data_IF_678390783782
#
_entry.id   IF_678390783782
#
_cell.length_a   1.000
_cell.length_b   1.000
_cell.length_c   1.000
_cell.angle_alpha   90.00
_cell.angle_beta   90.00
_cell.angle_gamma   90.00
#
_symmetry.space_group_name_H-M   'P 1'
#
loop_
_entity.id
_entity.type
_entity.pdbx_description
1 polymer ?
#
# COMPACT_ATOMS: atom_id res chain seq x y z
N UNK A 1 -28.03 -8.61 5.19
CA UNK A 1 -28.78 -7.57 6.33
C UNK A 1 -30.07 -7.19 5.60
N UNK A 2 -31.00 -6.81 6.06
CA UNK A 2 -32.36 -6.32 5.75
C UNK A 2 -32.16 -4.94 4.73
N UNK A 3 -30.93 -4.20 4.30
CA UNK A 3 -30.08 -3.41 2.76
C UNK A 3 -30.12 -3.92 1.93
N UNK A 4 -29.67 -5.33 2.09
CA UNK A 4 -29.45 -5.88 0.54
C UNK A 4 -30.58 -6.27 -0.50
N UNK A 5 -31.60 -6.13 0.56
CA UNK A 5 -33.63 -6.40 -0.41
C UNK A 5 -33.63 -5.27 -1.25
N UNK A 6 -32.72 -4.03 -0.92
CA UNK A 6 -32.81 -2.69 -2.34
C UNK A 6 -32.33 -2.77 -3.33
N UNK A 7 -33.12 -2.98 -4.22
CA UNK A 7 -31.98 -3.12 -5.79
C UNK A 7 -31.59 -1.63 -5.77
N UNK A 8 -30.23 -1.38 -6.33
CA UNK A 8 -29.56 -0.04 -6.71
C UNK A 8 -30.16 -0.18 -8.00
N UNK A 9 -30.42 1.26 -8.42
CA UNK A 9 -30.66 1.65 -10.02
C UNK A 9 -30.23 2.53 -10.39
N UNK A 10 -28.78 2.12 -11.39
CA UNK A 10 -27.89 2.36 -12.13
C UNK A 10 -28.55 3.45 -13.82
N UNK A 11 -29.40 2.82 -14.30
CA UNK A 11 -30.07 3.14 -15.50
C UNK A 11 -30.08 4.35 -16.04
N UNK A 12 -30.47 5.11 -15.25
CA UNK A 12 -30.45 6.55 -15.18
C UNK A 12 -29.26 7.14 -16.42
N UNK A 13 -29.71 7.36 -17.44
CA UNK A 13 -28.60 7.86 -17.98
C UNK A 13 -28.56 9.33 -18.12
N UNK A 14 -27.24 9.90 -17.66
CA UNK A 14 -26.65 11.07 -17.80
C UNK A 14 -25.18 11.12 -18.07
N UNK A 15 -25.32 12.46 -18.88
CA UNK A 15 -24.01 12.74 -19.80
C UNK A 15 -23.02 12.78 -19.37
N UNK A 16 -22.16 12.24 -18.25
CA UNK A 16 -21.36 11.95 -17.66
C UNK A 16 -20.18 11.82 -18.70
N UNK A 17 -19.16 12.52 -19.00
CA UNK A 17 -18.29 11.98 -19.56
C UNK A 17 -17.76 10.53 -19.71
N UNK A 18 -17.66 10.26 -18.09
CA UNK A 18 -17.26 8.98 -17.84
C UNK A 18 -18.05 7.63 -18.36
N UNK A 19 -19.69 7.99 -19.04
CA UNK A 19 -19.90 6.83 -19.92
C UNK A 19 -19.90 6.89 -21.41
N UNK A 20 -18.97 7.92 -22.08
CA UNK A 20 -18.61 7.92 -23.61
C UNK A 20 -17.73 6.81 -23.80
N UNK A 21 -17.22 6.09 -24.80
CA UNK A 21 -16.49 5.34 -25.71
C UNK A 21 -15.03 5.51 -25.39
N UNK A 22 -14.59 4.43 -25.21
CA UNK A 22 -12.86 4.17 -24.69
C UNK A 22 -12.23 4.76 -26.19
N UNK A 23 -11.02 5.35 -26.18
CA UNK A 23 -10.20 5.24 -27.39
C UNK A 23 -8.44 5.08 -26.91
N UNK A 24 -7.50 3.97 -27.80
CA UNK A 24 -6.32 3.55 -27.56
C UNK A 24 -5.79 4.30 -26.83
N UNK A 25 -5.65 5.55 -27.61
CA UNK A 25 -4.36 6.20 -26.74
C UNK A 25 -3.85 6.25 -25.18
N UNK A 26 -4.90 5.93 -24.21
CA UNK A 26 -5.33 6.03 -23.29
C UNK A 26 -4.77 4.55 -22.22
N UNK A 27 -4.53 3.31 -23.05
CA UNK A 27 -4.36 2.18 -22.06
C UNK A 27 -2.52 1.36 -22.16
N UNK A 28 -2.53 1.51 -23.28
CA UNK A 28 -1.18 0.26 -24.06
C UNK A 28 0.22 0.68 -23.24
N UNK A 29 0.79 1.87 -23.34
CA UNK A 29 2.23 2.18 -22.83
C UNK A 29 2.18 2.33 -21.11
N UNK A 30 1.69 1.92 -20.27
CA UNK A 30 2.03 1.34 -19.07
C UNK A 30 1.16 -0.28 -18.70
N UNK A 31 1.12 -0.98 -19.43
CA UNK A 31 1.09 -2.61 -19.01
C UNK A 31 2.51 -3.48 -18.30
N UNK A 32 2.37 -3.77 -17.20
CA UNK A 32 3.20 -4.85 -16.27
C UNK A 32 3.27 -5.96 -17.06
N UNK A 33 4.35 -6.46 -17.38
CA UNK A 33 4.58 -7.94 -17.43
C UNK A 33 4.19 -8.94 -16.34
N UNK A 34 3.12 -9.32 -16.98
CA UNK A 34 2.91 -10.18 -15.71
C UNK A 34 2.38 -11.76 -16.68
N UNK A 35 2.48 -12.87 -15.45
CA UNK A 35 2.23 -14.04 -15.72
C UNK A 35 1.54 -14.53 -16.76
N UNK A 36 0.90 -15.30 -17.72
CA UNK A 36 -0.22 -15.54 -18.53
C UNK A 36 -1.67 -16.01 -18.06
N UNK A 37 -2.58 -15.21 -18.52
CA UNK A 37 -4.04 -15.54 -17.80
C UNK A 37 -4.70 -17.15 -18.00
N UNK A 38 -5.27 -17.70 -17.29
CA UNK A 38 -6.27 -19.31 -18.10
C UNK A 38 -6.41 -18.96 -19.58
N UNK A 39 -6.38 -17.53 -20.22
CA UNK A 39 -6.97 -17.82 -21.62
C UNK A 39 -5.25 -17.72 -22.04
N UNK A 40 -4.16 -18.39 -21.77
CA UNK A 40 -3.03 -18.42 -22.59
C UNK A 40 -2.78 -16.39 -23.11
N UNK A 41 -3.21 -15.93 -22.77
CA UNK A 41 -3.15 -14.82 -23.64
C UNK A 41 -1.79 -13.88 -22.43
N UNK A 42 -0.76 -13.15 -22.84
CA UNK A 42 0.17 -12.67 -21.92
C UNK A 42 -0.37 -11.27 -21.94
N UNK A 43 0.27 -10.09 -21.20
CA UNK A 43 0.35 -8.91 -21.58
C UNK A 43 1.65 -8.36 -22.59
N UNK A 44 2.22 -9.31 -22.99
CA UNK A 44 3.44 -8.70 -24.14
C UNK A 44 2.73 -9.30 -25.59
N UNK A 45 1.97 -10.07 -25.39
CA UNK A 45 1.10 -9.89 -26.88
C UNK A 45 0.52 -9.07 -27.39
N UNK A 46 0.11 -8.52 -25.73
CA UNK A 46 -1.24 -7.34 -25.97
C UNK A 46 -0.51 -5.70 -26.37
N UNK A 47 0.92 -5.97 -26.00
CA UNK A 47 1.83 -4.79 -26.41
C UNK A 47 2.16 -4.47 -27.91
N UNK A 48 2.53 -6.16 -28.32
CA UNK A 48 2.81 -6.52 -29.91
C UNK A 48 1.47 -6.17 -31.11
N UNK A 49 0.53 -6.00 -30.58
CA UNK A 49 -0.92 -6.37 -31.51
C UNK A 49 -0.47 -5.03 -32.34
N UNK A 50 -0.97 -5.73 -33.85
CA UNK A 50 -0.83 -4.46 -34.74
C UNK A 50 -1.98 -3.46 -34.96
N UNK A 51 -2.00 -2.14 -35.40
CA UNK A 51 -3.50 -1.18 -35.24
C UNK A 51 -4.00 -1.79 -35.65
N UNK A 52 -4.70 -2.77 -36.49
CA UNK A 52 -5.69 -3.11 -36.81
C UNK A 52 -6.25 -4.09 -35.73
N UNK A 53 -5.59 -4.92 -35.03
CA UNK A 53 -5.54 -5.97 -34.10
C UNK A 53 -6.01 -4.79 -32.53
N UNK A 54 -5.29 -3.77 -32.39
CA UNK A 54 -6.03 -3.34 -31.75
C UNK A 54 -7.21 -2.44 -31.70
N UNK A 55 -7.58 -1.62 -32.82
CA UNK A 55 -9.29 -1.22 -33.76
C UNK A 55 -10.02 -2.07 -33.60
N UNK A 56 -9.65 -3.80 -33.56
CA UNK A 56 -10.62 -4.88 -33.34
C UNK A 56 -11.33 -4.97 -31.99
N UNK A 57 -9.81 -4.67 -30.81
CA UNK A 57 -9.83 -4.92 -29.73
C UNK A 57 -10.60 -3.65 -29.09
N UNK A 58 -10.56 -2.61 -29.62
CA UNK A 58 -11.40 -1.33 -29.14
C UNK A 58 -12.78 -1.37 -29.47
N UNK A 59 -13.31 -2.22 -30.92
CA UNK A 59 -14.29 -2.24 -30.60
C UNK A 59 -14.85 -3.63 -29.45
N UNK A 60 -14.47 -4.72 -29.85
CA UNK A 60 -14.59 -5.35 -28.51
C UNK A 60 -15.04 -4.73 -27.61
N UNK A 61 -14.19 -3.65 -26.78
CA UNK A 61 -13.98 -3.54 -25.34
C UNK A 61 -15.53 -1.98 -25.50
N UNK A 62 -15.77 -1.56 -26.59
CA UNK A 62 -16.74 -0.49 -26.49
C UNK A 62 -18.28 -1.28 -26.65
N UNK A 63 -18.13 -2.53 -27.34
CA UNK A 63 -19.60 -3.59 -27.42
C UNK A 63 -20.04 -4.11 -25.78
N UNK A 64 -18.45 -4.26 -25.18
CA UNK A 64 -18.48 -4.62 -24.08
C UNK A 64 -19.71 -3.38 -23.03
N UNK A 65 -18.67 -2.15 -22.97
CA UNK A 65 -19.03 -1.29 -22.52
C UNK A 65 -20.30 -0.77 -22.75
N UNK A 66 -20.92 -0.70 -23.76
CA UNK A 66 -22.18 -0.38 -24.46
C UNK A 66 -23.74 -0.99 -24.19
N UNK A 67 -23.43 -2.68 -24.39
CA UNK A 67 -24.01 -3.22 -24.42
C UNK A 67 -24.32 -3.89 -22.79
N UNK A 68 -23.63 -3.63 -22.01
CA UNK A 68 -23.27 -3.16 -20.48
C UNK A 68 -22.72 -5.18 -20.56
N UNK A 69 -22.17 -5.78 -21.58
CA UNK A 69 -22.28 -7.85 -21.16
C UNK A 69 -21.05 -7.68 -20.77
N UNK A 70 -20.30 -8.44 -19.84
CA UNK A 70 -19.51 -8.92 -18.76
C UNK A 70 -19.25 -10.26 -19.24
N UNK A 71 -18.08 -10.63 -20.41
CA UNK A 71 -17.88 -12.04 -20.39
C UNK A 71 -17.67 -13.04 -19.70
N UNK A 72 -18.33 -14.43 -20.13
CA UNK A 72 -18.47 -15.35 -18.57
C UNK A 72 -17.16 -15.52 -18.53
N UNK A 73 -16.31 -15.76 -19.24
CA UNK A 73 -14.68 -16.29 -18.87
C UNK A 73 -14.13 -15.34 -18.57
N UNK A 74 -14.47 -13.98 -17.95
CA UNK A 74 -13.68 -13.08 -17.23
C UNK A 74 -14.27 -12.90 -15.66
N UNK A 75 -15.43 -13.75 -15.63
CA UNK A 75 -15.68 -13.99 -13.85
C UNK A 75 -14.95 -15.43 -13.88
N UNK A 76 -14.14 -16.00 -14.04
CA UNK A 76 -13.44 -16.92 -13.88
C UNK A 76 -12.01 -16.67 -13.47
N UNK A 77 -11.16 -17.76 -12.05
CA UNK A 77 -9.99 -16.98 -12.30
C UNK A 77 -9.56 -18.16 -11.18
N UNK A 78 -8.20 -18.37 -11.42
CA UNK A 78 -6.84 -19.19 -10.89
C UNK A 78 -6.50 -18.57 -9.67
N UNK A 79 -6.39 -18.76 -8.91
CA UNK A 79 -5.51 -18.78 -7.53
C UNK A 79 -4.39 -19.19 -7.73
N UNK A 80 -3.71 -18.60 -7.22
CA UNK A 80 -2.06 -19.17 -6.74
C UNK A 80 -1.46 -18.56 -5.21
N UNK A 81 -1.56 -19.19 -4.53
CA UNK A 81 -1.26 -19.34 -3.52
C UNK A 81 0.10 -19.15 -2.83
N UNK A 82 0.42 -18.02 -2.63
CA UNK A 82 2.10 -17.68 -2.73
C UNK A 82 2.45 -17.25 -1.09
N UNK A 83 3.37 -18.47 -0.70
CA UNK A 83 3.50 -18.28 0.96
C UNK A 83 4.05 -16.93 1.34
N UNK A 84 3.34 -16.56 2.83
CA UNK A 84 4.16 -15.14 3.38
C UNK A 84 5.69 -15.63 4.28
N UNK A 85 6.18 -14.50 3.73
CA UNK A 85 8.25 -14.53 4.48
C UNK A 85 7.46 -15.39 5.56
N UNK A 86 8.97 -15.81 5.71
CA UNK A 86 9.45 -16.37 7.10
C UNK A 86 8.17 -16.85 8.22
N UNK A 87 6.99 -17.09 7.11
CA UNK A 87 6.08 -17.96 8.31
C UNK A 87 6.27 -19.50 7.66
N UNK A 88 5.23 -20.49 8.66
CA UNK A 88 5.32 -21.77 8.58
C UNK A 88 4.37 -22.19 7.00
N UNK A 89 4.72 -22.78 6.29
CA UNK A 89 4.37 -23.59 5.00
C UNK A 89 3.33 -24.12 5.04
N UNK A 90 3.46 -25.31 6.05
CA UNK A 90 2.51 -26.28 6.12
C UNK A 90 1.51 -25.99 6.83
N UNK A 91 0.74 -24.59 7.05
CA UNK A 91 -0.29 -23.74 7.51
C UNK A 91 -0.81 -22.81 5.69
N UNK A 92 -2.26 -23.59 5.86
CA UNK A 92 -2.49 -22.46 4.48
C UNK A 92 -3.05 -21.13 4.90
N UNK A 93 -3.33 -20.78 6.41
CA UNK A 93 -3.57 -19.50 6.34
C UNK A 93 -2.44 -18.57 6.12
N UNK A 94 -0.94 -19.15 6.31
CA UNK A 94 0.28 -18.16 5.41
C UNK A 94 0.20 -18.13 4.72
N UNK A 95 -0.76 -18.15 3.51
CA UNK A 95 -0.50 -18.01 2.28
C UNK A 95 -1.17 -16.87 1.93
N UNK A 96 -1.05 -16.18 0.65
CA UNK A 96 -2.07 -15.20 0.34
C UNK A 96 -2.47 -15.44 -1.31
N UNK A 97 -3.82 -15.37 -1.49
CA UNK A 97 -4.66 -16.18 -2.57
C UNK A 97 -4.51 -14.83 -3.66
N UNK A 98 -3.56 -15.16 -4.65
CA UNK A 98 -3.36 -14.01 -5.75
C UNK A 98 -3.74 -14.56 -6.93
N UNK A 99 -5.26 -13.79 -7.15
CA UNK A 99 -6.26 -14.32 -8.44
C UNK A 99 -5.70 -13.42 -10.15
N UNK A 100 -5.78 -14.96 -10.82
CA UNK A 100 -4.84 -14.49 -12.51
C UNK A 100 -5.98 -14.38 -13.02
N UNK A 101 -6.63 -13.56 -12.99
CA UNK A 101 -7.78 -13.05 -14.58
C UNK A 101 -7.55 -12.98 -15.84
N UNK A 102 -8.51 -12.74 -16.67
CA UNK A 102 -7.85 -12.73 -18.06
C UNK A 102 -7.13 -11.28 -18.32
N UNK A 103 -5.94 -10.97 -18.72
CA UNK A 103 -5.10 -9.97 -19.41
C UNK A 103 -6.37 -9.33 -20.35
N UNK A 104 -7.38 -9.52 -21.14
CA UNK A 104 -8.21 -8.59 -21.80
C UNK A 104 -8.90 -7.38 -20.61
N UNK A 105 -9.59 -8.57 -19.61
CA UNK A 105 -10.23 -8.25 -18.66
C UNK A 105 -9.05 -7.16 -18.07
N UNK A 106 -8.13 -7.15 -17.63
CA UNK A 106 -7.11 -6.14 -16.67
C UNK A 106 -6.93 -5.38 -17.60
N UNK A 107 -7.06 -4.76 -18.75
CA UNK A 107 -6.81 -3.86 -19.78
C UNK A 107 -7.84 -3.52 -19.56
N UNK A 108 -8.92 -3.50 -19.80
CA UNK A 108 -10.23 -3.07 -19.66
C UNK A 108 -10.57 -2.44 -18.00
N UNK A 109 -10.37 -3.11 -17.37
CA UNK A 109 -10.43 -2.43 -16.02
C UNK A 109 -9.46 -1.61 -15.87
N UNK A 110 -8.25 -1.91 -15.92
CA UNK A 110 -7.31 -0.15 -15.95
C UNK A 110 -8.15 1.06 -16.54
N UNK A 111 -8.38 1.25 -18.02
CA UNK A 111 -9.25 2.11 -18.67
C UNK A 111 -10.53 2.45 -17.92
N UNK A 112 -11.04 1.60 -17.48
CA UNK A 112 -12.22 2.01 -16.40
C UNK A 112 -11.99 2.56 -14.95
N UNK A 113 -11.07 2.18 -14.41
CA UNK A 113 -10.07 2.33 -13.30
C UNK A 113 -9.81 3.96 -13.45
N UNK A 114 -9.32 4.17 -14.80
CA UNK A 114 -8.48 5.59 -14.95
C UNK A 114 -9.89 6.34 -14.91
N UNK A 115 -11.14 6.29 -15.21
CA UNK A 115 -12.14 7.15 -14.95
C UNK A 115 -12.70 7.37 -13.92
N UNK A 116 -12.46 6.14 -13.14
CA UNK A 116 -13.56 6.11 -11.55
C UNK A 116 -12.66 6.62 -11.08
N UNK A 117 -11.06 6.70 -11.10
CA UNK A 117 -10.65 7.48 -10.28
C UNK A 117 -10.49 9.34 -10.83
N UNK A 118 -10.67 9.31 -11.89
CA UNK A 118 -10.69 10.88 -12.41
C UNK A 118 -12.02 11.53 -11.31
N UNK A 119 -13.24 10.80 -11.89
CA UNK A 119 -14.50 11.28 -11.30
C UNK A 119 -14.44 11.46 -9.56
N UNK A 120 -13.84 10.17 -8.53
CA UNK A 120 -13.05 10.44 -7.54
C UNK A 120 -12.66 11.04 -7.36
N UNK A 121 -11.82 11.71 -7.62
CA UNK A 121 -10.55 12.79 -7.28
C UNK A 121 -11.54 14.56 -7.68
N UNK A 122 -11.56 14.45 -8.76
CA UNK A 122 -12.30 15.52 -9.42
C UNK A 122 -13.66 16.07 -8.33
N UNK A 123 -14.13 15.04 -8.01
CA UNK A 123 -15.49 15.18 -6.68
C UNK A 123 -15.00 15.22 -5.27
N UNK A 124 -13.88 15.21 -5.42
CA UNK A 124 -13.61 14.85 -3.89
C UNK A 124 -13.68 14.27 -2.61
N UNK A 125 -14.28 12.66 -3.34
CA UNK A 125 -15.06 11.61 -2.66
C UNK A 125 -13.74 11.33 -1.53
N UNK A 126 -12.82 11.29 -2.30
CA UNK A 126 -11.65 10.73 -1.57
C UNK A 126 -10.99 11.52 -0.42
N UNK A 127 -10.81 11.30 0.69
CA UNK A 127 -10.48 11.79 2.16
C UNK A 127 -9.19 12.59 1.79
N UNK A 128 -8.63 13.56 1.93
CA UNK A 128 -6.88 14.09 1.89
C UNK A 128 -5.94 13.09 2.91
N UNK A 129 -6.99 12.78 3.56
CA UNK A 129 -5.64 11.53 4.76
C UNK A 129 -5.77 10.18 4.35
N UNK A 130 -6.46 9.71 2.97
CA UNK A 130 -6.19 8.79 2.44
C UNK A 130 -5.31 8.79 1.98
N UNK A 131 -3.94 8.22 1.96
CA UNK A 131 -2.79 8.21 0.51
C UNK A 131 -2.01 7.11 0.43
N UNK A 132 -2.99 5.90 0.22
CA UNK A 132 -2.76 4.69 -0.37
C UNK A 132 -3.33 4.35 -1.82
N UNK A 133 -2.88 3.86 -2.64
CA UNK A 133 -3.12 3.73 -4.22
C UNK A 133 -3.18 5.01 -5.28
N UNK A 134 -3.13 6.53 -4.52
CA UNK A 134 -3.33 7.40 -5.43
C UNK A 134 -2.06 8.57 -6.05
N UNK A 135 -2.56 8.77 -7.47
CA UNK A 135 -1.93 9.30 -7.91
C UNK A 135 -1.09 10.76 -6.89
N UNK A 136 0.37 10.99 -6.64
CA UNK A 136 1.06 11.76 -6.62
C UNK A 136 1.60 11.80 -4.74
N UNK A 137 0.31 10.46 -4.28
CA UNK A 137 0.60 10.17 -3.03
C UNK A 137 1.22 8.91 -2.52
N UNK A 138 2.07 8.85 -1.40
CA UNK A 138 3.40 7.56 -1.14
C UNK A 138 3.01 7.11 -0.02
N UNK A 139 3.57 6.46 0.95
CA UNK A 139 3.65 5.76 1.89
C UNK A 139 4.22 7.02 2.72
N UNK A 140 5.49 7.44 2.21
CA UNK A 140 5.95 9.00 3.10
C UNK A 140 5.22 9.99 3.46
N UNK A 141 4.49 10.03 2.83
CA UNK A 141 3.18 11.24 3.24
C UNK A 141 2.55 11.14 4.45
N UNK A 142 2.27 9.53 4.63
CA UNK A 142 1.59 8.99 5.90
C UNK A 142 2.84 8.71 7.20
N UNK A 143 3.81 8.37 6.82
CA UNK A 143 4.65 8.63 7.62
C UNK A 143 5.53 9.78 8.17
N UNK A 144 5.66 10.84 7.19
CA UNK A 144 5.84 11.68 7.68
C UNK A 144 4.87 12.67 8.46
N UNK A 145 3.47 12.60 8.10
CA UNK A 145 2.54 13.10 8.91
C UNK A 145 2.83 12.66 10.77
N UNK A 146 3.00 11.55 10.35
CA UNK A 146 2.90 11.33 11.90
C UNK A 146 4.08 11.52 12.80
N UNK A 147 5.17 11.68 11.95
CA UNK A 147 6.23 12.28 12.51
C UNK A 147 6.49 13.56 12.67
N UNK A 148 5.35 14.25 12.16
CA UNK A 148 5.72 15.80 12.26
C UNK A 148 4.74 15.97 13.68
N UNK A 149 3.56 15.82 13.75
CA UNK A 149 2.79 15.09 14.91
C UNK A 149 3.17 14.97 15.95
N UNK A 150 4.02 13.86 16.12
CA UNK A 150 5.02 13.23 17.23
C UNK A 150 5.56 14.32 17.83
N UNK A 151 6.59 14.71 16.85
CA UNK A 151 7.65 15.96 17.19
C UNK A 151 6.53 17.15 17.80
N UNK A 152 5.64 17.74 16.95
CA UNK A 152 5.11 18.68 17.63
C UNK A 152 4.81 18.58 19.17
N UNK A 153 4.02 17.21 19.56
CA UNK A 153 3.87 16.82 20.90
C UNK A 153 4.82 16.96 21.80
N UNK A 154 5.69 16.45 21.61
CA UNK A 154 7.26 16.43 22.03
C UNK A 154 7.51 17.83 22.16
N UNK A 155 7.35 19.27 21.20
CA UNK A 155 8.20 20.10 21.59
C UNK A 155 6.46 20.91 22.85
N UNK A 156 5.58 20.59 22.62
CA UNK A 156 4.40 21.39 23.29
C UNK A 156 4.03 20.83 24.83
N UNK A 157 5.47 19.19 24.86
CA UNK A 157 5.35 19.01 26.37
C UNK A 157 4.15 18.03 26.76
N UNK A 158 3.53 17.78 25.27
CA UNK A 158 1.76 16.75 25.10
C UNK A 158 2.66 15.20 25.35
N UNK A 159 1.27 14.33 25.52
CA UNK A 159 1.08 13.07 25.10
C UNK A 159 1.14 13.01 23.64
N UNK A 160 0.91 11.53 22.94
CA UNK A 160 0.12 11.41 21.52
C UNK A 160 0.41 9.76 22.00
N UNK A 161 -0.86 9.68 22.04
CA UNK A 161 -1.41 7.98 21.72
C UNK A 161 -1.81 7.66 20.38
N UNK A 162 -1.08 7.25 20.02
CA UNK A 162 -0.94 6.26 18.29
C UNK A 162 -1.70 4.58 18.44
N UNK A 163 -2.92 4.30 17.62
CA UNK A 163 -3.68 3.03 17.94
C UNK A 163 -3.41 2.90 16.19
N UNK A 164 -2.56 1.65 15.90
CA UNK A 164 -2.49 0.84 14.74
C UNK A 164 -3.59 -0.07 14.74
N UNK A 165 -4.65 0.00 13.55
CA UNK A 165 -5.59 -1.16 13.25
C UNK A 165 -5.26 -2.40 11.95
N UNK A 166 -5.18 -3.53 12.47
CA UNK A 166 -4.85 -4.66 11.32
C UNK A 166 -6.39 -4.96 11.19
N UNK A 167 -6.45 -4.80 9.98
CA UNK A 167 -7.63 -5.35 9.12
C UNK A 167 -7.56 -6.59 8.62
N UNK A 168 -8.84 -7.61 9.20
CA UNK A 168 -8.61 -9.05 8.61
C UNK A 168 -9.02 -9.34 7.00
N UNK A 169 -8.29 -9.90 6.60
CA UNK A 169 -9.18 -10.53 5.17
C UNK A 169 -9.51 -9.35 4.84
N UNK A 170 -8.69 -8.16 4.71
CA UNK A 170 -9.52 -6.66 4.15
C UNK A 170 -9.70 -6.98 2.46
N UNK A 171 -9.50 -7.51 1.46
CA UNK A 171 -9.94 -7.67 0.20
C UNK A 171 -11.28 -8.61 0.20
N UNK A 172 -11.22 -9.77 0.65
CA UNK A 172 -11.83 -11.32 1.07
C UNK A 172 -13.38 -10.78 1.80
N UNK A 173 -13.55 -10.07 2.72
CA UNK A 173 -14.01 -9.64 3.80
C UNK A 173 -15.51 -7.93 3.18
N UNK A 174 -14.56 -7.39 2.00
CA UNK A 174 -15.29 -6.61 1.32
C UNK A 174 -16.46 -6.71 0.70
N UNK A 175 -17.76 -5.95 1.81
CA UNK A 175 -18.98 -5.89 1.66
C UNK A 175 -19.39 -5.50 0.25
N UNK A 176 -19.81 -6.50 -0.99
CA UNK A 176 -20.02 -6.35 -2.30
C UNK A 176 -21.27 -4.86 -2.67
N UNK A 177 -22.10 -5.02 -1.98
CA UNK A 177 -23.44 -4.44 -1.90
C UNK A 177 -22.48 -2.74 -1.29
N UNK A 178 -22.15 -2.87 -0.42
CA UNK A 178 -22.01 -1.83 0.05
C UNK A 178 -21.04 -0.88 -0.58
N UNK A 179 -20.45 -1.38 -1.24
CA UNK A 179 -19.24 -0.77 -2.59
C UNK A 179 -20.58 -0.25 -3.01
N UNK A 180 -21.38 -0.94 -4.23
CA UNK A 180 -22.17 -0.62 -4.98
C UNK A 180 -23.35 0.72 -4.48
N UNK A 181 -24.16 0.58 -3.43
CA UNK A 181 -24.45 1.61 -2.50
C UNK A 181 -23.49 3.03 -2.54
N UNK A 182 -22.16 2.71 -1.80
CA UNK A 182 -21.52 4.10 -2.12
C UNK A 182 -21.11 4.80 -3.57
N UNK A 183 -20.92 3.88 -4.59
CA UNK A 183 -21.06 4.06 -5.97
C UNK A 183 -22.60 4.97 -6.04
N UNK A 184 -23.67 4.52 -5.63
CA UNK A 184 -25.09 4.91 -6.00
C UNK A 184 -25.20 6.50 -4.98
N UNK A 185 -25.11 6.20 -4.13
CA UNK A 185 -24.90 7.32 -2.97
C UNK A 185 -23.58 9.09 -3.33
N UNK A 186 -22.44 8.73 -4.09
CA UNK A 186 -21.83 9.49 -5.00
C UNK A 186 -22.46 9.85 -6.26
N UNK A 187 -23.50 9.39 -6.71
CA UNK A 187 -24.33 9.85 -7.82
C UNK A 187 -23.62 9.26 -8.71
N UNK A 188 -23.13 8.22 -8.90
CA UNK A 188 -22.58 7.66 -10.62
C UNK A 188 -24.12 6.69 -10.94
N UNK A 189 -23.62 6.78 -12.51
CA UNK A 189 -24.77 6.25 -13.04
C UNK A 189 -24.57 5.73 -14.58
N UNK A 190 -25.25 5.10 -15.07
CA UNK A 190 -24.80 4.52 -16.36
C UNK A 190 -23.76 3.28 -16.46
N UNK A 191 -22.53 3.48 -17.71
CA UNK A 191 -22.48 1.99 -17.81
C UNK A 191 -20.92 1.87 -16.80
N UNK A 192 -20.43 3.11 -15.99
CA UNK A 192 -19.60 2.64 -15.31
C UNK A 192 -20.08 1.78 -13.55
N UNK A 193 -20.69 2.26 -13.26
CA UNK A 193 -21.70 1.37 -11.97
C UNK A 193 -21.94 0.33 -12.59
N UNK A 194 -22.64 0.04 -13.37
CA UNK A 194 -23.41 -1.16 -14.31
C UNK A 194 -21.92 -2.05 -14.30
N UNK A 195 -20.48 -1.62 -15.01
CA UNK A 195 -19.72 -2.47 -15.11
C UNK A 195 -19.12 -2.84 -13.92
N UNK A 196 -19.01 -2.23 -12.80
CA UNK A 196 -18.60 -2.35 -11.67
C UNK A 196 -19.51 -3.67 -11.19
N UNK A 197 -20.87 -3.37 -10.70
CA UNK A 197 -21.93 -4.14 -10.47
C UNK A 197 -21.30 -5.48 -11.02
N UNK A 198 -21.31 -6.00 -12.62
CA UNK A 198 -20.90 -6.86 -13.19
C UNK A 198 -19.64 -7.64 -12.94
N UNK A 199 -18.76 -6.46 -12.39
CA UNK A 199 -17.46 -7.02 -12.32
C UNK A 199 -17.40 -7.74 -10.63
N UNK A 200 -18.36 -7.13 -10.23
CA UNK A 200 -18.03 -7.50 -8.33
C UNK A 200 -19.43 -9.10 -8.34
N UNK A 201 -20.29 -9.48 -9.47
CA UNK A 201 -20.93 -10.69 -9.77
C UNK A 201 -19.84 -11.42 -9.44
N UNK A 202 -20.67 -12.64 -8.69
CA UNK A 202 -20.43 -14.01 -8.28
C UNK A 202 -19.43 -14.59 -9.37
N UNK A 203 -18.28 -15.07 -8.87
CA UNK A 203 -17.20 -15.40 -9.62
C UNK A 203 -16.66 -16.82 -9.50
N UNK A 204 -16.45 -17.85 -10.10
CA UNK A 204 -15.80 -18.66 -10.22
C UNK A 204 -14.08 -18.73 -10.05
N UNK A 205 -13.98 -19.54 -9.13
CA UNK A 205 -12.33 -19.27 -9.37
C UNK A 205 -11.70 -21.40 -8.97
N UNK A 206 -10.64 -21.78 -8.90
CA UNK A 206 -10.06 -22.66 -8.71
C UNK A 206 -8.57 -22.52 -8.52
N UNK A 207 -8.11 -22.86 -7.35
CA UNK A 207 -6.76 -23.85 -7.01
C UNK A 207 -5.39 -23.91 -7.47
N UNK A 208 -4.77 -23.43 -8.20
CA UNK A 208 -3.11 -24.22 -9.05
C UNK A 208 -2.47 -24.07 -7.82
N UNK A 209 -2.31 -25.56 -8.16
CA UNK A 209 -0.92 -25.87 -6.88
C UNK A 209 -0.03 -26.99 -7.74
N UNK A 210 1.34 -26.31 -8.23
CA UNK A 210 2.15 -26.91 -9.13
C UNK A 210 1.04 -27.12 -10.64
N UNK A 211 1.53 -28.11 -10.76
CA UNK A 211 1.00 -28.66 -11.97
C UNK A 211 -1.35 -29.12 -11.61
N UNK A 212 -1.46 -29.23 -10.57
CA UNK A 212 -2.52 -29.33 -9.69
C UNK A 212 -3.56 -28.71 -10.39
N UNK A 213 -4.81 -28.49 -10.42
CA UNK A 213 -5.77 -28.24 -10.10
C UNK A 213 -7.05 -28.39 -9.49
N UNK A 214 -7.48 -27.52 -8.07
CA UNK A 214 -8.63 -27.49 -7.53
C UNK A 214 -9.90 -27.86 -8.14
N UNK A 215 -11.31 -28.41 -7.77
CA UNK A 215 -12.70 -27.87 -8.46
C UNK A 215 -12.76 -26.41 -8.39
N UNK A 216 -13.76 -26.18 -8.82
CA UNK A 216 -14.60 -24.75 -9.20
C UNK A 216 -14.98 -24.68 -7.98
N UNK A 217 -14.81 -23.59 -7.34
CA UNK A 217 -15.60 -22.69 -6.01
C UNK A 217 -16.02 -21.63 -6.27
N UNK A 218 -17.08 -21.00 -5.68
CA UNK A 218 -17.66 -19.75 -5.95
C UNK A 218 -17.64 -18.52 -4.84
N UNK A 219 -16.79 -17.65 -5.23
CA UNK A 219 -16.67 -16.45 -4.39
C UNK A 219 -17.96 -15.66 -3.92
N UNK A 220 -18.13 -15.88 -2.86
CA UNK A 220 -19.95 -14.50 -2.41
C UNK A 220 -19.14 -13.63 -2.23
N UNK A 221 -18.23 -13.52 -1.18
CA UNK A 221 -17.79 -11.83 -1.08
C UNK A 221 -16.57 -11.51 -1.26
N UNK A 222 -16.39 -10.04 -0.85
CA UNK A 222 -14.83 -9.67 -1.32
C UNK A 222 -14.92 -9.20 -2.61
N UNK A 223 -13.43 -8.66 -2.80
CA UNK A 223 -12.91 -8.03 -4.08
C UNK A 223 -11.45 -8.90 -4.64
N UNK A 224 -11.64 -9.02 -5.69
CA UNK A 224 -10.54 -9.95 -6.34
C UNK A 224 -9.32 -9.22 -6.14
N UNK A 225 -7.86 -10.48 -5.47
CA UNK A 225 -6.45 -9.75 -5.05
C UNK A 225 -6.25 -9.70 -6.79
N UNK A 226 -5.60 -8.52 -7.04
CA UNK A 226 -4.29 -8.83 -8.42
C UNK A 226 -5.26 -7.80 -9.36
N UNK A 227 -6.57 -7.54 -9.11
CA UNK A 227 -6.77 -6.37 -9.90
C UNK A 227 -6.79 -4.83 -9.37
N UNK A 228 -6.56 -3.95 -10.55
CA UNK A 228 -6.12 -2.50 -10.24
C UNK A 228 -7.57 -1.55 -9.74
N UNK A 229 -8.93 -2.42 -10.67
CA UNK A 229 -9.95 -1.98 -9.99
C UNK A 229 -10.44 -2.39 -8.65
N UNK A 230 -10.72 -3.64 -7.94
CA UNK A 230 -10.56 -3.67 -6.99
C UNK A 230 -9.90 -3.30 -6.08
N UNK A 231 -8.27 -2.68 -5.87
CA UNK A 231 -8.16 -1.81 -4.86
C UNK A 231 -8.62 -0.21 -4.67
N UNK A 232 -8.97 0.76 -5.71
CA UNK A 232 -9.83 1.46 -5.97
C UNK A 232 -11.40 1.40 -5.67
N UNK A 233 -12.33 0.54 -5.37
CA UNK A 233 -13.13 -0.08 -4.62
C UNK A 233 -12.81 -0.23 -3.47
N UNK A 234 -11.72 -0.94 -2.93
CA UNK A 234 -11.69 -1.27 -1.42
C UNK A 234 -11.32 0.43 -1.11
N UNK A 235 -10.26 1.10 -1.53
CA UNK A 235 -10.17 2.53 -1.03
C UNK A 235 -11.38 3.29 -0.77
N UNK A 236 -12.51 3.45 -1.68
CA UNK A 236 -13.80 3.89 -1.48
C UNK A 236 -14.35 3.60 -0.37
N UNK A 237 -14.70 2.29 -0.02
CA UNK A 237 -15.10 1.60 0.89
C UNK A 237 -14.88 1.87 2.07
N UNK A 238 -13.52 2.03 2.38
CA UNK A 238 -12.38 2.07 3.46
C UNK A 238 -13.05 3.66 3.99
N UNK A 239 -12.57 4.59 3.01
CA UNK A 239 -12.88 5.76 2.87
C UNK A 239 -13.75 6.49 3.89
N UNK A 240 -14.49 6.18 4.13
CA UNK A 240 -16.18 6.18 4.88
C UNK A 240 -15.81 6.36 6.59
N UNK A 241 -14.63 5.51 6.96
CA UNK A 241 -14.64 5.35 8.32
C UNK A 241 -14.08 6.50 9.14
N UNK A 242 -13.06 6.91 8.07
CA UNK A 242 -12.53 8.91 8.41
C UNK A 242 -13.95 9.44 8.97
N UNK A 243 -15.14 9.70 8.24
CA UNK A 243 -16.05 10.54 8.80
C UNK A 243 -16.76 10.05 9.71
N UNK A 244 -16.91 9.03 10.24
CA UNK A 244 -17.59 8.72 12.00
C UNK A 244 -15.94 8.74 12.86
N UNK A 245 -15.39 9.08 13.24
CA UNK A 245 -14.24 9.92 14.02
C UNK A 245 -13.86 10.95 14.47
N UNK A 246 -13.99 11.42 16.12
CA UNK A 246 -14.14 12.35 16.68
C UNK A 246 -13.23 13.48 15.98
N UNK A 247 -13.63 15.01 16.37
CA UNK A 247 -12.55 16.08 15.78
C UNK A 247 -11.62 15.97 16.25
N UNK A 248 -11.73 15.97 17.46
CA UNK A 248 -10.33 15.99 18.08
C UNK A 248 -9.35 14.44 17.87
N UNK A 249 -9.30 13.86 17.22
CA UNK A 249 -9.04 12.59 16.80
C UNK A 249 -8.70 12.68 15.38
N UNK A 250 -7.13 12.67 15.03
CA UNK A 250 -6.37 13.06 14.01
C UNK A 250 -6.54 11.45 13.26
N UNK A 251 -6.54 11.09 12.23
CA UNK A 251 -6.60 9.67 11.45
C UNK A 251 -5.44 9.90 9.96
N UNK A 252 -5.25 8.92 10.21
CA UNK A 252 -4.80 8.66 8.49
C UNK A 252 -5.03 7.20 7.99
N UNK A 253 -4.54 7.27 6.65
CA UNK A 253 -4.92 5.73 6.08
C UNK A 253 -4.03 5.06 4.88
N UNK A 254 -3.48 4.36 5.11
CA UNK A 254 -2.79 3.69 3.86
C UNK A 254 -3.43 2.73 3.19
N UNK A 255 -4.67 2.36 2.38
CA UNK A 255 -5.71 1.14 1.67
C UNK A 255 -5.94 0.45 3.62
N UNK A 256 -5.80 -0.50 3.59
CA UNK A 256 -6.03 -1.18 4.93
C UNK A 256 -5.19 -0.72 6.43
N UNK A 257 -3.79 -0.19 6.10
CA UNK A 257 -3.18 0.23 7.34
C UNK A 257 -4.20 1.61 7.85
N UNK A 258 -5.16 1.35 8.75
CA UNK A 258 -5.73 2.63 9.81
C UNK A 258 -4.83 3.03 10.79
N UNK A 259 -4.49 4.10 11.02
CA UNK A 259 -4.04 4.57 12.70
C UNK A 259 -4.92 5.77 13.25
N UNK A 260 -5.10 6.11 14.07
CA UNK A 260 -6.06 7.05 15.10
C UNK A 260 -4.78 7.46 16.01
N UNK A 261 -4.81 8.67 16.25
CA UNK A 261 -3.78 9.04 17.02
C UNK A 261 -4.63 10.34 18.21
N UNK A 262 -4.51 10.78 19.44
CA UNK A 262 -4.91 12.34 19.50
C UNK A 262 -3.99 12.92 20.51
N UNK A 263 -3.32 13.84 20.99
CA UNK A 263 -2.59 14.70 21.24
C UNK A 263 -3.88 15.42 22.40
N UNK A 264 -2.70 15.82 23.94
CA UNK A 264 -3.16 16.03 24.90
C UNK A 264 -2.34 15.88 26.26
N UNK A 265 -2.73 17.05 26.96
CA UNK A 265 -1.87 17.15 28.14
C UNK A 265 -2.40 16.30 29.65
N UNK A 266 -3.66 15.87 29.23
CA UNK A 266 -4.17 14.97 30.15
C UNK A 266 -4.46 13.76 29.55
N UNK A 267 -3.65 12.36 30.28
CA UNK A 267 -4.29 10.87 30.05
C UNK A 267 -5.50 10.78 29.92
N UNK A 268 -6.12 10.89 30.82
CA UNK A 268 -7.70 10.67 30.60
C UNK A 268 -8.31 11.42 29.71
N UNK A 269 -8.67 12.67 29.56
CA UNK A 269 -8.88 12.98 28.19
C UNK A 269 -8.60 12.29 27.25
N UNK A 270 -7.07 12.27 26.78
CA UNK A 270 -7.03 11.23 25.90
C UNK A 270 -6.88 10.04 25.58
N UNK A 271 -7.86 9.13 26.28
CA UNK A 271 -8.41 7.69 26.92
C UNK A 271 -9.72 7.66 26.14
N UNK A 272 -10.59 8.66 26.55
CA UNK A 272 -12.11 9.04 26.55
C UNK A 272 -12.32 9.15 25.39
N UNK A 273 -11.39 10.26 24.40
CA UNK A 273 -11.78 10.37 22.76
C UNK A 273 -10.83 9.45 22.27
N UNK A 274 -9.99 8.60 22.76
CA UNK A 274 -9.80 7.43 21.70
C UNK A 274 -10.51 6.29 22.15
N UNK A 275 -11.12 6.08 23.23
CA UNK A 275 -11.95 4.64 23.28
C UNK A 275 -13.50 5.39 22.55
N UNK A 276 -13.88 6.47 22.23
CA UNK A 276 -14.86 6.91 21.25
C UNK A 276 -14.66 7.11 20.29
N UNK A 277 -13.17 6.98 19.59
CA UNK A 277 -13.01 6.70 18.53
C UNK A 277 -13.05 5.27 18.04
N UNK A 278 -12.26 4.29 18.89
CA UNK A 278 -12.11 2.73 18.64
C UNK A 278 -13.78 2.33 18.39
N UNK A 279 -14.31 2.59 19.33
CA UNK A 279 -16.38 2.03 19.08
C UNK A 279 -16.80 2.94 18.48
N UNK A 280 -16.20 3.82 17.83
CA UNK A 280 -17.34 4.21 16.43
C UNK A 280 -16.42 3.83 15.44
N UNK A 281 -15.46 3.11 15.18
CA UNK A 281 -14.42 2.31 14.02
C UNK A 281 -14.91 1.10 14.10
N UNK A 282 -15.23 0.09 15.78
CA UNK A 282 -16.22 -1.35 15.88
C UNK A 282 -17.22 -1.31 15.10
N UNK A 283 -18.22 -0.17 15.68
CA UNK A 283 -19.62 -0.16 14.99
C UNK A 283 -19.51 0.30 13.26
N UNK A 284 -18.65 1.02 12.89
CA UNK A 284 -18.46 1.30 11.59
C UNK A 284 -18.29 0.01 10.47
N UNK A 285 -17.03 -0.79 11.24
CA UNK A 285 -16.72 -1.96 10.86
C UNK A 285 -18.01 -2.88 10.69
N UNK A 286 -18.53 -3.29 11.89
CA UNK A 286 -19.62 -4.08 11.97
C UNK A 286 -20.53 -3.79 10.78
N UNK A 287 -21.09 -2.42 10.54
CA UNK A 287 -22.22 -1.85 9.62
C UNK A 287 -22.03 -1.73 8.32
N UNK A 288 -20.12 -2.20 7.82
CA UNK A 288 -19.59 -2.63 6.61
C UNK A 288 -19.20 -3.89 6.16
N UNK A 289 -19.14 -4.70 7.44
CA UNK A 289 -18.89 -6.17 6.65
C UNK A 289 -16.95 -5.96 7.26
N UNK A 290 -16.42 -5.62 7.71
CA UNK A 290 -15.09 -5.22 7.98
C UNK A 290 -14.80 -5.73 9.23
N UNK A 291 -13.88 -6.99 9.65
CA UNK A 291 -13.32 -6.94 10.56
C UNK A 291 -12.10 -7.25 11.08
N UNK A 292 -11.72 -6.08 12.69
CA UNK A 292 -10.53 -5.59 12.97
C UNK A 292 -10.02 -6.87 14.34
N UNK A 293 -9.06 -7.06 14.05
CA UNK A 293 -8.17 -8.13 14.74
C UNK A 293 -7.65 -7.37 16.01
N UNK A 294 -8.25 -7.69 16.87
CA UNK A 294 -8.15 -7.08 18.31
C UNK A 294 -6.33 -7.57 18.58
N UNK A 295 -6.13 -8.68 18.27
CA UNK A 295 -4.64 -9.63 18.86
C UNK A 295 -3.53 -8.84 18.03
N UNK A 296 -3.62 -7.94 16.77
CA UNK A 296 -2.81 -7.45 16.20
C UNK A 296 -3.08 -5.73 16.36
N UNK A 297 -3.99 -5.52 16.72
CA UNK A 297 -4.09 -4.13 16.86
C UNK A 297 -3.26 -3.62 17.87
N UNK A 298 -2.15 -2.76 18.13
CA UNK A 298 -1.60 -2.09 18.95
C UNK A 298 -1.61 -0.48 18.88
N UNK A 299 -0.92 -0.20 20.62
CA UNK A 299 -0.75 1.04 20.72
C UNK A 299 0.81 1.68 21.15
N UNK A 300 0.97 2.76 20.54
CA UNK A 300 2.05 3.28 20.79
C UNK A 300 2.16 5.04 22.00
N UNK A 301 2.90 4.59 22.99
CA UNK A 301 2.43 6.03 23.27
C UNK A 301 3.98 7.20 23.32
N UNK A 302 3.91 8.09 22.44
CA UNK A 302 4.91 9.04 22.49
C UNK A 302 4.62 9.94 23.56
N UNK A 303 5.95 9.86 24.09
CA UNK A 303 5.80 11.35 25.48
C UNK A 303 7.72 11.06 25.56
N UNK A 304 8.36 12.86 25.85
CA UNK A 304 9.33 13.05 26.52
C UNK A 304 9.71 13.21 27.95
N UNK A 305 8.19 13.11 28.26
CA UNK A 305 8.09 13.63 29.76
C UNK A 305 9.00 12.36 31.05
N UNK A 306 10.07 13.24 31.93
CA UNK A 306 10.34 12.25 32.74
C UNK A 306 9.28 11.59 34.17
N UNK A 307 8.17 12.36 34.28
CA UNK A 307 7.69 12.00 35.30
C UNK A 307 7.15 10.70 35.40
N UNK A 308 6.25 9.67 36.05
CA UNK A 308 5.95 8.59 36.06
C UNK A 308 4.62 9.42 35.59
N UNK A 309 3.96 8.49 33.93
CA UNK A 309 2.86 8.55 33.86
C UNK A 309 2.34 6.90 33.41
N UNK A 310 1.06 6.94 33.73
CA UNK A 310 0.56 5.74 33.27
C UNK A 310 0.25 5.61 31.85
N UNK A 311 0.10 4.85 30.95
CA UNK A 311 -0.46 4.47 29.92
C UNK A 311 -1.94 4.33 29.88
N UNK A 312 -2.92 4.62 29.11
CA UNK A 312 -4.21 4.38 29.19
C UNK A 312 -4.51 3.46 28.74
N UNK A 313 -5.53 2.77 29.22
CA UNK A 313 -6.89 1.61 29.46
C UNK A 313 -7.43 1.63 28.16
N UNK A 314 -7.41 0.96 27.09
CA UNK A 314 -8.10 1.01 25.55
C UNK A 314 -8.29 -0.37 25.28
N UNK A 315 -9.80 -0.48 25.33
CA UNK A 315 -10.23 -1.92 24.54
C UNK A 315 -11.10 -1.56 23.01
N UNK A 316 -10.70 -2.83 22.74
CA UNK A 316 -11.17 -3.29 21.16
C UNK A 316 -12.22 -4.34 21.39
N UNK A 317 -13.26 -4.15 21.52
CA UNK A 317 -14.40 -5.53 21.37
C UNK A 317 -14.08 -5.96 23.04
N UNK A 318 -14.31 -5.24 24.17
CA UNK A 318 -14.01 -5.46 25.69
C UNK A 318 -12.26 -5.98 25.73
N UNK A 319 -11.35 -6.59 24.54
CA UNK A 319 -10.07 -6.92 24.48
C UNK A 319 -9.01 -5.93 24.95
N UNK A 320 -7.65 -5.61 25.43
CA UNK A 320 -7.72 -4.59 25.83
C UNK A 320 -6.45 -4.86 24.74
N UNK A 321 -5.94 -3.16 24.15
CA UNK A 321 -4.95 -3.12 23.55
C UNK A 321 -3.78 -2.85 23.69
N UNK A 322 -2.64 -3.73 23.67
CA UNK A 322 -1.04 -4.03 24.19
C UNK A 322 -0.37 -2.46 23.87
N UNK A 323 0.27 -1.74 24.48
CA UNK A 323 1.17 -0.92 24.66
C UNK A 323 2.37 -1.32 24.25
N UNK A 324 3.01 -0.88 23.16
CA UNK A 324 4.11 -1.22 22.69
C UNK A 324 5.25 -0.31 22.74
N UNK A 325 6.25 -1.04 22.65
CA UNK A 325 7.70 0.59 22.90
C UNK A 325 7.97 0.47 21.85
N UNK A 326 7.83 0.11 20.25
CA UNK A 326 8.33 -0.17 19.31
C UNK A 326 7.11 -0.44 18.11
N UNK A 327 7.13 0.20 17.22
CA UNK A 327 6.10 0.15 16.04
C UNK A 327 6.32 -0.19 14.72
N UNK A 328 6.36 -0.98 13.70
CA UNK A 328 6.64 -1.15 12.53
C UNK A 328 5.41 -0.38 11.75
N UNK A 329 5.40 0.96 10.93
CA UNK A 329 4.23 1.68 10.49
C UNK A 329 4.66 2.06 8.90
N UNK A 330 4.52 1.16 7.52
CA UNK A 330 4.52 2.04 6.45
C UNK A 330 6.25 1.36 6.50
N UNK A 331 6.94 0.39 6.57
CA UNK A 331 7.89 0.19 6.63
C UNK A 331 9.42 0.40 7.35
N UNK A 332 8.59 1.61 8.14
CA UNK A 332 9.82 2.46 9.23
C UNK A 332 9.40 1.53 10.38
N UNK A 333 10.15 1.65 11.27
CA UNK A 333 10.33 1.53 12.68
C UNK A 333 10.15 2.55 13.91
N UNK A 334 9.18 2.93 14.59
CA UNK A 334 9.07 4.14 15.68
C UNK A 334 9.54 3.50 17.14
N UNK A 335 10.04 4.18 17.79
CA UNK A 335 10.31 4.32 18.95
C UNK A 335 9.07 4.95 19.18
N UNK A 336 8.99 4.46 20.83
CA UNK A 336 8.38 5.87 22.02
C UNK A 336 8.82 7.37 22.11
N UNK A 337 10.14 7.16 22.09
CA UNK A 337 10.83 9.39 21.88
C UNK A 337 11.57 9.05 20.35
N UNK A 338 10.90 8.34 19.49
CA UNK A 338 11.39 8.59 18.22
C UNK A 338 13.16 8.76 18.19
N UNK A 339 13.80 8.12 18.46
CA UNK A 339 15.43 7.72 18.40
C UNK A 339 15.82 7.33 16.96
N UNK A 340 14.58 6.22 16.17
CA UNK A 340 15.23 5.25 15.14
C UNK A 340 15.97 4.47 15.33
N UNK A 341 16.52 4.16 16.67
CA UNK A 341 17.88 2.93 16.90
C UNK A 341 17.37 2.03 16.26
N UNK A 342 15.87 1.33 17.04
CA UNK A 342 15.41 0.45 16.69
C UNK A 342 15.58 -0.37 14.67
N UNK A 343 15.23 0.73 14.21
CA UNK A 343 14.98 0.96 13.07
C UNK A 343 16.55 0.62 12.11
N UNK A 344 17.63 2.01 12.13
CA UNK A 344 18.77 1.82 11.89
C UNK A 344 19.29 0.61 12.18
N UNK A 345 19.09 -0.03 13.23
CA UNK A 345 19.88 -1.73 14.35
C UNK A 345 18.92 -2.60 12.73
N UNK A 346 18.00 -2.64 12.84
CA UNK A 346 16.96 -3.38 11.81
C UNK A 346 17.59 -3.45 10.08
N UNK A 347 17.75 -2.11 10.17
CA UNK A 347 17.88 -1.64 8.63
C UNK A 347 19.63 -1.70 8.38
N UNK A 348 20.25 -2.13 9.12
CA UNK A 348 22.01 -2.24 9.27
C UNK A 348 21.35 -3.90 8.87
N UNK A 349 21.34 -4.82 9.49
CA UNK A 349 21.17 -6.29 9.77
C UNK A 349 20.56 -6.67 8.07
N UNK A 350 19.09 -6.44 7.71
CA UNK A 350 18.83 -6.06 6.61
C UNK A 350 19.99 -5.94 4.93
N UNK A 351 20.74 -4.96 5.53
CA UNK A 351 21.62 -4.90 4.39
C UNK A 351 22.98 -5.70 4.55
N UNK A 352 23.42 -5.91 6.14
CA UNK A 352 24.37 -6.92 5.98
C UNK A 352 23.96 -8.31 5.12
N UNK A 353 23.00 -8.71 4.97
CA UNK A 353 22.34 -9.73 4.43
C UNK A 353 22.35 -9.43 2.96
N UNK A 354 22.15 -8.54 2.60
CA UNK A 354 22.27 -7.89 1.06
C UNK A 354 23.78 -8.02 0.69
N UNK A 355 24.81 -7.72 1.14
CA UNK A 355 25.81 -7.44 1.03
C UNK A 355 26.92 -8.97 0.95
N UNK A 356 26.15 -10.03 1.52
CA UNK A 356 26.55 -11.58 1.02
C UNK A 356 26.49 -11.73 0.11
N UNK A 357 25.84 -11.38 -0.72
CA UNK A 357 24.79 -11.19 -2.55
C UNK A 357 26.98 -10.48 -2.83
N UNK A 358 27.21 -9.17 -2.59
CA UNK A 358 28.28 -8.92 -2.99
C UNK A 358 29.34 -9.64 -2.82
N UNK A 359 29.79 -9.81 -2.21
CA UNK A 359 30.48 -10.75 -1.62
C UNK A 359 30.67 -12.14 -2.61
N UNK A 360 29.58 -12.57 -2.59
CA UNK A 360 29.64 -13.88 -3.41
C UNK A 360 30.12 -13.45 -4.65
N UNK A 361 29.66 -12.05 -5.52
CA UNK A 361 29.83 -11.98 -7.01
C UNK A 361 31.06 -11.17 -7.11
N UNK A 362 31.47 -10.63 -6.39
CA UNK A 362 33.07 -9.67 -6.07
C UNK A 362 34.32 -10.62 -5.97
N UNK A 363 33.80 -12.04 -6.62
CA UNK A 363 35.49 -12.96 -6.94
C UNK A 363 36.39 -12.59 -7.98
N UNK A 364 37.69 -13.00 -7.98
CA UNK A 364 38.62 -12.62 -8.68
C UNK A 364 38.26 -13.36 -10.09
N UNK A 365 37.98 -14.38 -9.93
CA UNK A 365 38.11 -15.37 -11.12
C UNK A 365 37.05 -15.81 -12.04
N UNK A 366 35.68 -15.63 -11.30
CA UNK A 366 34.51 -15.66 -12.24
C UNK A 366 33.57 -14.27 -11.61
N UNK A 367 33.65 -13.27 -10.81
CA UNK A 367 32.85 -12.31 -10.52
C UNK A 367 32.42 -11.81 -11.76
N UNK A 368 31.38 -10.44 -11.09
CA UNK A 368 30.42 -9.57 -11.83
C UNK A 368 31.55 -7.95 -12.18
N UNK A 369 31.61 -8.19 -13.64
CA UNK A 369 32.11 -6.50 -13.30
C UNK A 369 31.53 -5.36 -12.20
N UNK A 370 32.51 -4.71 -12.63
CA UNK A 370 32.02 -3.24 -11.75
C UNK A 370 31.05 -2.69 -11.81
N UNK A 371 30.11 -2.73 -13.69
CA UNK A 371 29.25 -1.41 -13.46
C UNK A 371 28.07 -2.03 -12.56
N UNK A 372 27.93 -3.75 -13.24
CA UNK A 372 27.24 -4.80 -12.89
C UNK A 372 27.08 -4.77 -11.28
N UNK A 373 28.26 -4.73 -10.56
CA UNK A 373 28.19 -5.10 -9.16
C UNK A 373 27.43 -3.39 -8.60
N UNK A 374 27.99 -2.53 -8.95
CA UNK A 374 27.63 -1.19 -9.02
C UNK A 374 25.69 -0.88 -8.77
N UNK A 375 25.45 -1.97 -9.68
CA UNK A 375 24.14 -1.82 -10.21
C UNK A 375 23.61 -2.85 -9.35
N UNK A 376 23.85 -4.17 -8.93
CA UNK A 376 23.84 -4.77 -7.89
C UNK A 376 23.31 -4.32 -6.51
N UNK A 377 24.43 -3.81 -6.05
CA UNK A 377 24.31 -2.52 -4.92
C UNK A 377 23.19 -1.53 -5.01
N UNK A 378 23.52 -1.14 -5.60
CA UNK A 378 22.14 0.19 -5.78
C UNK A 378 20.75 -0.40 -5.60
N UNK A 379 20.49 -1.50 -6.62
CA UNK A 379 19.02 -2.02 -6.67
C UNK A 379 18.80 -3.03 -4.77
N UNK A 380 19.70 -3.47 -4.24
CA UNK A 380 19.82 -4.02 -2.88
C UNK A 380 19.86 -3.62 -2.01
N UNK A 381 21.16 -2.74 -1.87
CA UNK A 381 21.56 -2.23 -0.09
C UNK A 381 20.99 -0.60 -0.59
N UNK A 382 21.03 0.52 -1.07
CA UNK A 382 21.13 1.33 -1.43
C UNK A 382 19.32 2.12 -2.06
N UNK A 383 18.54 0.87 -2.56
CA UNK A 383 17.27 0.93 -2.37
C UNK A 383 17.01 0.81 -0.92
N UNK A 384 17.03 0.00 0.32
CA UNK A 384 16.87 -0.56 1.49
C UNK A 384 17.36 0.84 2.08
N UNK A 385 18.15 1.91 1.87
CA UNK A 385 19.00 3.09 2.45
C UNK A 385 18.24 4.33 2.16
N UNK A 386 17.61 4.20 0.55
CA UNK A 386 16.72 5.26 0.73
C UNK A 386 15.39 5.16 1.17
N UNK A 387 15.08 4.18 1.32
CA UNK A 387 13.64 4.09 1.74
C UNK A 387 13.21 4.27 3.08
N UNK A 388 12.86 5.79 2.95
CA UNK A 388 12.40 6.49 4.58
C UNK A 388 13.27 6.90 5.18
N UNK A 389 14.10 7.42 4.47
CA UNK A 389 15.18 8.13 5.03
C UNK A 389 14.60 9.99 5.24
N UNK A 390 13.97 10.11 4.66
CA UNK A 390 13.47 11.50 5.16
C UNK A 390 12.75 11.57 6.22
N UNK A 391 12.53 10.01 7.00
CA UNK A 391 11.79 10.17 8.50
C UNK A 391 13.25 10.13 9.21
N UNK A 392 13.55 8.93 9.67
CA UNK A 392 14.61 8.19 10.01
C UNK A 392 15.77 9.35 9.68
N UNK A 393 16.06 9.89 8.83
CA UNK A 393 17.39 10.54 8.77
C UNK A 393 17.24 12.10 9.66
N UNK A 394 16.35 12.27 10.29
CA UNK A 394 16.32 13.20 11.91
C UNK A 394 16.66 12.57 12.77
N UNK A 395 17.21 11.24 13.20
CA UNK A 395 18.20 10.89 13.97
C UNK A 395 19.00 11.22 14.53
N UNK A 396 19.75 11.04 15.26
CA UNK A 396 21.21 11.42 15.80
C UNK A 396 22.46 11.14 15.16
N UNK A 397 23.29 11.82 14.70
CA UNK A 397 23.98 11.75 14.06
C UNK A 397 25.05 10.07 13.93
N UNK A 398 24.80 9.92 15.39
CA UNK A 398 25.81 8.78 15.86
C UNK A 398 25.25 7.68 15.96
N UNK A 399 23.72 7.85 15.77
CA UNK A 399 23.00 6.16 15.05
C UNK A 399 22.92 6.50 13.69
N UNK A 400 22.78 7.54 12.95
CA UNK A 400 22.76 7.14 11.59
C UNK A 400 24.13 7.01 11.06
N UNK A 401 25.18 7.32 11.23
CA UNK A 401 26.87 6.73 11.17
C UNK A 401 26.96 5.29 11.13
N UNK A 402 26.01 4.30 11.44
CA UNK A 402 26.01 2.95 12.26
C UNK A 402 25.58 2.30 10.54
N UNK A 403 25.04 3.00 9.55
CA UNK A 403 24.73 2.56 8.52
C UNK A 403 26.27 2.72 7.54
N UNK A 404 26.49 3.31 8.07
CA UNK A 404 28.57 4.28 6.84
C UNK A 404 28.94 3.05 6.47
N UNK A 405 29.40 2.25 7.31
CA UNK A 405 30.67 0.95 6.69
C UNK A 405 29.84 0.10 6.30
N UNK A 406 28.51 -0.61 6.40
CA UNK A 406 27.57 -0.98 5.01
C UNK A 406 27.77 -0.54 3.71
N UNK A 407 27.61 0.96 3.81
CA UNK A 407 28.11 1.75 2.23
C UNK A 407 29.62 1.51 2.08
N UNK A 408 30.43 1.84 2.98
CA UNK A 408 32.07 1.69 2.53
C UNK A 408 32.24 0.49 2.08
N UNK A 409 31.82 -0.86 3.05
CA UNK A 409 31.86 -1.64 2.55
C UNK A 409 31.27 -2.51 0.75
N UNK A 410 30.62 -2.17 0.67
CA UNK A 410 29.58 -2.24 -0.70
C UNK A 410 30.51 -1.33 -1.88
N UNK A 411 30.93 -0.43 -1.84
CA UNK A 411 31.60 0.35 -2.16
C UNK A 411 33.33 -0.10 -2.51
N UNK A 412 34.09 -0.71 -1.56
CA UNK A 412 35.28 -1.55 -1.85
C UNK A 412 35.26 -2.67 -2.62
N UNK A 413 34.28 -3.32 -2.33
CA UNK A 413 33.56 -4.87 -3.28
C UNK A 413 32.90 -4.85 -4.86
N UNK A 414 32.04 -3.47 -4.85
CA UNK A 414 31.95 -2.99 -5.96
C UNK A 414 33.10 -2.55 -6.84
N UNK A 415 34.04 -1.75 -6.36
CA UNK A 415 35.64 -0.94 -6.94
C UNK A 415 36.57 -2.26 -6.76
N UNK A 416 36.75 -3.21 -5.92
CA UNK A 416 37.62 -4.03 -6.19
C UNK A 416 39.11 -3.81 -4.95
N UNK A 417 38.67 -2.35 -4.57
CA UNK A 417 39.75 -1.53 -3.39
C UNK A 417 39.97 -2.56 -2.61
N UNK A 418 41.46 -1.79 -1.69
CA UNK A 418 41.53 -2.49 -0.65
C UNK A 418 41.06 -1.90 0.60
N UNK A 419 41.01 -2.70 2.21
CA UNK A 419 40.51 -2.49 2.99
C UNK A 419 40.54 -1.03 3.40
N UNK A 420 42.08 -0.49 3.15
CA UNK A 420 42.91 0.56 3.41
C UNK A 420 42.81 1.35 2.65
N UNK A 421 41.57 1.52 1.65
CA UNK A 421 41.42 2.58 0.75
C UNK A 421 40.29 3.80 1.48
N UNK A 422 41.01 5.25 1.27
CA UNK A 422 40.18 6.30 1.97
C UNK A 422 38.74 6.18 0.99
N UNK A 423 37.81 6.34 2.36
CA UNK A 423 36.44 6.60 1.97
C UNK A 423 35.69 7.58 1.06
N UNK A 424 36.95 8.89 1.28
CA UNK A 424 36.81 10.24 0.16
C UNK A 424 36.84 9.46 -1.13
N UNK A 425 37.69 9.22 -1.72
CA UNK A 425 38.72 8.23 -2.91
C UNK A 425 37.83 7.40 -3.43
N UNK A 426 36.76 6.48 -2.28
CA UNK A 426 35.83 5.48 -2.68
C UNK A 426 34.48 6.07 -3.48
N UNK A 427 33.92 7.39 -2.67
CA UNK A 427 32.70 7.78 -3.37
C UNK A 427 32.97 8.65 -4.66
N UNK A 428 34.32 9.26 -5.06
CA UNK A 428 34.56 9.85 -6.19
C UNK A 428 34.78 8.51 -7.23
N UNK A 429 35.76 7.88 -6.75
CA UNK A 429 35.63 6.99 -7.67
C UNK A 429 34.62 5.84 -8.58
N UNK A 430 33.66 5.85 -7.98
CA UNK A 430 32.15 4.95 -7.75
C UNK A 430 31.25 5.73 -8.08
N UNK A 431 31.33 6.54 -8.43
CA UNK A 431 30.24 8.08 -8.31
C UNK A 431 29.29 7.86 -7.22
N UNK A 432 29.47 7.71 -6.04
CA UNK A 432 28.44 7.48 -5.19
C UNK A 432 29.08 8.62 -3.80
N UNK A 433 27.88 9.33 -3.28
CA UNK A 433 27.78 10.74 -2.83
C UNK A 433 28.28 9.68 -1.37
N UNK A 434 28.36 10.05 -0.08
CA UNK A 434 28.51 10.03 1.33
C UNK A 434 26.90 9.70 1.50
N UNK A 435 26.19 9.04 2.37
CA UNK A 435 24.71 8.61 2.38
C UNK A 435 24.12 9.90 3.30
N UNK A 436 25.07 10.68 3.97
CA UNK A 436 24.92 12.02 4.60
C UNK A 436 24.07 13.31 3.47
N UNK A 437 24.88 13.19 2.70
CA UNK A 437 24.67 14.01 1.34
C UNK A 437 23.79 13.43 0.58
N UNK A 438 23.49 12.11 0.58
CA UNK A 438 22.27 11.50 -0.52
C UNK A 438 21.00 11.43 0.55
N UNK A 439 20.99 11.29 1.66
CA UNK A 439 19.83 11.52 2.60
C UNK A 439 19.10 13.19 2.74
N UNK A 440 20.08 13.79 2.74
CA UNK A 440 20.06 15.42 2.33
C UNK A 440 19.03 15.60 0.78
N UNK A 441 19.94 15.35 0.08
CA UNK A 441 19.27 15.42 -1.47
C UNK A 441 18.35 15.05 -1.44
N UNK A 442 17.59 13.77 -1.35
CA UNK A 442 16.58 12.75 -0.98
C UNK A 442 15.40 13.76 -0.19
N UNK A 443 15.72 14.26 1.01
CA UNK A 443 14.99 14.98 1.89
C UNK A 443 14.51 16.50 1.14
N UNK A 444 15.48 16.99 0.19
CA UNK A 444 14.99 18.07 -0.47
C UNK A 444 14.30 17.88 -1.65
N UNK A 445 14.76 16.62 -2.47
CA UNK A 445 13.66 16.22 -3.47
C UNK A 445 12.20 15.82 -3.43
N UNK A 446 11.77 15.41 -2.07
CA UNK A 446 11.05 15.12 -1.07
C UNK A 446 10.41 16.44 -0.76
N UNK A 447 10.60 17.33 -0.47
CA UNK A 447 10.11 18.81 -0.07
C UNK A 447 9.65 19.35 -1.48
N UNK A 448 10.65 19.36 -2.67
CA UNK A 448 9.99 20.15 -3.76
C UNK A 448 9.02 19.95 -4.26
N UNK A 449 8.87 18.51 -4.33
CA UNK A 449 7.76 17.29 -4.55
C UNK A 449 6.73 17.94 -3.93
N UNK A 450 6.52 17.89 -2.43
CA UNK A 450 5.43 18.23 -2.05
C UNK A 450 4.95 19.33 -2.01
N UNK A 451 6.22 20.55 -2.32
CA UNK A 451 5.74 21.73 -2.56
C UNK A 451 5.23 22.12 -3.84
N UNK A 452 5.32 21.65 -4.70
CA UNK A 452 4.91 21.56 -6.35
C UNK A 452 3.68 21.34 -6.55
N UNK A 453 2.59 20.47 -5.48
CA UNK A 453 0.97 20.31 -5.08
C UNK A 453 0.64 21.47 -4.78
N UNK A 454 0.70 22.18 -3.92
CA UNK A 454 0.46 23.84 -3.47
C UNK A 454 0.83 24.74 -4.63
N UNK A 455 1.61 24.53 -5.46
CA UNK A 455 2.13 25.57 -6.80
C UNK A 455 0.92 25.13 -7.41
#
# INVERSE_FOLDING_TARGET
>A
MKTEKKKLNFNSRSDYSYNCNFTFQAGLSKVHKSSPSPDNISCIMLLHLTTESQTNLLYLFNRIWNEQCFPSSWQEAIIIPIPKPGKDITNPLNYRPIALTSCLCKLLEKMINHRLTHFLETKNLLSPFQSGFRKGRSTLDNILALETDIRLAFLQRKHLVAIYFDIEKAYDRTWRYGILKDLYDSNLRGNLPIFIENFLRLRRFRVRLASEMSDYFIQEEGVPQGSILSVTLFILKINNVLNRLPLSVKSYLYVDDLRIFCTGMNMNCIQRQLQTAINNISQWSDDNGFTISASKTAAVHFCRKRNLHLDPELKLNGVSIPFLKEIRFLGVVFDNKLSFLPHVMQLRKKCEKSLNILKVLSTTSWGADRPSMLRIYKATILSKLDYGCQIYGSARKSILQKLDPIHHAALRLCSGAFRTSPVQSLYVDCFEPALNYRRQMLSLHYYFRIKSKYI
#
